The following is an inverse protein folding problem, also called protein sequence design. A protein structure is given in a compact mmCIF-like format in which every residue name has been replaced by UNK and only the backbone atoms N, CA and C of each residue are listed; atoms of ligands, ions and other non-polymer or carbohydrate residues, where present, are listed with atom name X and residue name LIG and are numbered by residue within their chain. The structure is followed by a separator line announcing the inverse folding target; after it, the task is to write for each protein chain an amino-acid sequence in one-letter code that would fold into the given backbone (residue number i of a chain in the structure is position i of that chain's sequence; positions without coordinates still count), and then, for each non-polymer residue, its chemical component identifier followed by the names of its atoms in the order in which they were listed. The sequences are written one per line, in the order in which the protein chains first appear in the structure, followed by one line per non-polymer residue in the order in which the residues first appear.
data_IF_836630540308
#
_entry.id   IF_836630540308
#
_cell.length_a   1.000
_cell.length_b   1.000
_cell.length_c   1.000
_cell.angle_alpha   90.00
_cell.angle_beta   90.00
_cell.angle_gamma   90.00
#
_symmetry.space_group_name_H-M   'P 1'
#
loop_
_entity.id
_entity.type
_entity.pdbx_description
1 polymer ?
#
# COMPACT_ATOMS: atom_id res chain seq x y z
N UNK A 1 -15.89 -8.77 8.71
CA UNK A 1 -15.84 -10.03 9.81
C UNK A 1 -14.22 -10.49 9.49
N UNK A 2 -13.25 -10.96 10.52
CA UNK A 2 -11.42 -11.26 10.67
C UNK A 2 -11.95 -12.82 11.04
N UNK A 3 -11.22 -13.44 9.97
CA UNK A 3 -11.64 -15.29 10.07
C UNK A 3 -10.16 -15.32 10.63
N UNK A 4 -10.10 -15.95 11.98
CA UNK A 4 -9.06 -16.28 12.75
C UNK A 4 -9.32 -17.32 13.11
N UNK A 5 -8.31 -18.44 13.36
CA UNK A 5 -8.48 -19.87 13.86
C UNK A 5 -6.88 -19.96 15.34
N UNK A 6 -7.65 -19.96 16.81
CA UNK A 6 -6.81 -19.74 17.59
C UNK A 6 -6.03 -21.44 17.79
N UNK A 7 -4.91 -21.46 18.27
CA UNK A 7 -3.91 -22.97 18.33
C UNK A 7 -4.05 -22.90 19.76
N UNK A 8 -3.77 -24.00 19.98
CA UNK A 8 -3.55 -24.87 21.56
C UNK A 8 -2.73 -23.69 22.39
N UNK A 9 -1.75 -23.53 21.66
CA UNK A 9 -0.67 -22.60 22.05
C UNK A 9 -0.97 -21.01 22.65
N UNK A 10 -2.21 -20.71 22.19
CA UNK A 10 -2.49 -19.34 22.93
C UNK A 10 -2.82 -18.39 21.46
N UNK A 11 -1.80 -18.37 20.40
CA UNK A 11 -2.06 -17.99 19.24
C UNK A 11 -2.79 -18.03 17.82
N UNK A 12 -2.99 -16.86 17.58
CA UNK A 12 -4.21 -16.90 16.73
C UNK A 12 -3.93 -16.83 15.23
N UNK A 13 -3.91 -17.11 14.33
CA UNK A 13 -3.65 -17.44 12.90
C UNK A 13 -5.32 -16.68 12.22
N UNK A 14 -4.58 -15.84 11.33
CA UNK A 14 -5.84 -15.00 10.59
C UNK A 14 -5.75 -15.90 9.10
N UNK A 15 -7.00 -16.49 8.73
CA UNK A 15 -7.07 -17.41 7.92
C UNK A 15 -7.31 -16.85 6.19
N UNK A 16 -6.56 -15.53 6.30
CA UNK A 16 -7.22 -14.72 5.02
C UNK A 16 -5.47 -14.77 4.78
N UNK A 17 -4.54 -15.38 5.02
CA UNK A 17 -3.13 -14.80 4.71
C UNK A 17 -2.39 -16.69 4.29
N UNK A 18 -3.33 -17.62 5.03
CA UNK A 18 -2.61 -18.79 4.54
C UNK A 18 -3.93 -19.86 3.98
N UNK A 19 -3.07 -20.41 2.54
CA UNK A 19 -3.74 -20.85 1.56
C UNK A 19 -4.38 -22.47 2.22
N UNK A 20 -2.96 -22.55 2.81
CA UNK A 20 -3.35 -23.85 3.82
C UNK A 20 -2.83 -23.82 4.88
N UNK A 21 -2.77 -24.58 6.12
CA UNK A 21 -2.06 -25.05 7.44
C UNK A 21 -2.24 -26.48 7.46
N UNK A 22 -0.97 -26.96 6.64
CA UNK A 22 -1.32 -28.64 6.86
C UNK A 22 -0.42 -28.96 8.44
N UNK A 23 -1.12 -29.99 9.45
CA UNK A 23 -0.01 -30.23 10.17
C UNK A 23 1.16 -30.65 10.50
N UNK A 24 2.33 -29.93 10.30
CA UNK A 24 3.72 -30.00 10.31
C UNK A 24 4.45 -28.50 9.47
N UNK A 25 3.49 -27.66 9.10
CA UNK A 25 3.96 -26.26 9.27
C UNK A 25 5.08 -25.50 9.71
N UNK A 26 6.08 -25.41 9.25
CA UNK A 26 6.66 -24.83 10.39
C UNK A 26 6.73 -23.14 9.99
N UNK A 27 5.83 -21.87 10.53
CA UNK A 27 5.64 -20.85 10.08
C UNK A 27 6.74 -20.07 10.34
N UNK A 28 7.54 -19.27 9.27
CA UNK A 28 8.88 -18.73 8.98
C UNK A 28 8.47 -17.23 9.45
N UNK A 29 9.13 -17.05 10.56
CA UNK A 29 9.94 -15.60 11.55
C UNK A 29 9.20 -14.69 11.28
N UNK A 30 9.06 -14.32 9.97
CA UNK A 30 8.52 -13.09 9.23
C UNK A 30 7.31 -13.14 9.29
N UNK A 31 6.14 -13.69 9.78
CA UNK A 31 4.72 -13.44 9.82
C UNK A 31 4.39 -13.61 11.42
N UNK A 32 4.88 -12.38 12.15
CA UNK A 32 4.48 -12.38 13.58
C UNK A 32 3.25 -11.93 13.58
N UNK A 33 2.35 -12.49 13.61
CA UNK A 33 1.05 -11.80 13.82
C UNK A 33 0.94 -11.12 15.06
N UNK A 34 0.42 -9.75 15.08
CA UNK A 34 0.68 -9.09 16.50
C UNK A 34 -0.21 -9.56 17.62
N UNK A 35 -0.16 -9.57 18.67
CA UNK A 35 -0.85 -10.28 19.98
C UNK A 35 -2.57 -9.95 19.65
N UNK A 36 -2.91 -11.13 19.77
CA UNK A 36 -4.41 -11.31 19.51
C UNK A 36 -5.29 -10.00 20.23
N UNK A 37 -4.69 -10.11 21.48
CA UNK A 37 -5.62 -8.85 22.13
C UNK A 37 -5.26 -7.71 21.25
N UNK A 38 -4.33 -7.24 20.78
CA UNK A 38 -4.06 -6.04 19.99
C UNK A 38 -4.46 -6.34 18.63
N UNK A 39 -5.23 -7.18 18.02
CA UNK A 39 -5.62 -7.25 16.42
C UNK A 39 -6.92 -6.62 16.23
N UNK A 40 -7.61 -5.85 17.46
CA UNK A 40 -8.83 -5.19 17.45
C UNK A 40 -8.45 -3.68 18.25
N UNK A 41 -7.04 -3.30 18.24
CA UNK A 41 -6.75 -2.34 18.87
C UNK A 41 -6.65 -1.14 17.47
N UNK A 42 -7.37 0.10 18.16
CA UNK A 42 -7.56 0.97 17.03
C UNK A 42 -5.86 1.51 16.96
N UNK A 43 -4.81 1.08 17.36
CA UNK A 43 -3.43 1.46 16.96
C UNK A 43 -3.06 0.40 15.71
N UNK A 44 -3.62 -0.99 15.79
CA UNK A 44 -3.41 -1.52 14.66
C UNK A 44 -4.46 -1.24 13.43
N UNK A 45 -5.60 -1.16 13.42
CA UNK A 45 -6.44 -0.74 12.37
C UNK A 45 -5.71 0.31 11.59
N UNK A 46 -5.34 1.26 12.62
CA UNK A 46 -4.79 2.70 11.80
C UNK A 46 -3.39 2.10 11.04
N UNK A 47 -2.63 1.21 11.48
CA UNK A 47 -1.58 0.81 10.76
C UNK A 47 -1.42 0.03 9.64
N UNK A 48 -3.16 -0.60 9.44
CA UNK A 48 -3.46 -1.83 9.10
C UNK A 48 -3.84 -0.90 7.35
N UNK A 49 -4.61 0.40 7.74
CA UNK A 49 -4.93 0.87 7.02
C UNK A 49 -4.34 2.33 6.16
N UNK A 50 -3.43 2.64 6.46
CA UNK A 50 -2.06 3.34 6.45
C UNK A 50 -1.29 2.28 5.58
N UNK A 51 -0.66 0.92 5.72
CA UNK A 51 -0.24 0.18 4.51
C UNK A 51 -1.02 -0.03 3.22
N UNK A 52 -2.53 -0.13 3.40
CA UNK A 52 -3.28 -0.33 2.75
C UNK A 52 -3.01 1.30 1.78
N UNK A 53 -3.58 2.05 2.16
CA UNK A 53 -3.14 3.74 1.41
C UNK A 53 -2.00 3.30 0.86
N UNK A 54 -0.63 2.75 1.46
CA UNK A 54 0.54 3.07 0.68
C UNK A 54 0.31 2.28 -0.35
N UNK A 55 0.04 1.09 -0.69
CA UNK A 55 -0.35 0.21 -1.42
C UNK A 55 -0.72 1.02 -2.65
N UNK A 56 -1.96 1.28 -2.30
CA UNK A 56 -2.98 2.08 -3.52
C UNK A 56 -2.39 3.49 -4.29
N UNK A 57 -1.42 3.71 -3.46
CA UNK A 57 -0.83 4.78 -3.71
C UNK A 57 0.49 4.33 -4.66
N UNK A 58 1.06 3.22 -4.21
CA UNK A 58 2.31 2.54 -5.39
C UNK A 58 1.43 2.14 -6.85
N UNK A 59 0.28 1.66 -6.56
CA UNK A 59 -0.13 0.94 -7.40
C UNK A 59 -0.94 2.34 -8.65
N UNK A 60 -1.38 3.47 -8.39
CA UNK A 60 -1.40 4.53 -9.33
C UNK A 60 -0.39 5.06 -9.71
N UNK A 61 0.41 5.12 -8.67
CA UNK A 61 1.71 5.41 -9.36
C UNK A 61 2.41 4.72 -10.40
N UNK A 62 2.18 3.37 -10.26
CA UNK A 62 3.01 2.56 -11.33
C UNK A 62 1.59 2.50 -12.58
N UNK A 63 0.39 2.54 -12.93
CA UNK A 63 -0.58 3.07 -14.18
C UNK A 63 -0.44 4.52 -14.38
N UNK A 64 0.22 5.58 -13.77
CA UNK A 64 0.52 6.60 -14.21
C UNK A 64 1.80 6.98 -14.91
N UNK A 65 2.99 6.26 -14.32
CA UNK A 65 4.26 6.61 -14.95
C UNK A 65 5.08 5.66 -14.27
N UNK A 66 5.35 3.98 -15.19
CA UNK A 66 5.54 3.12 -14.73
C UNK A 66 7.21 3.25 -14.88
N UNK A 67 7.88 2.69 -13.93
CA UNK A 67 9.59 2.41 -13.79
C UNK A 67 10.32 2.47 -15.05
N UNK A 68 9.85 1.49 -15.71
CA UNK A 68 10.16 1.38 -17.03
C UNK A 68 10.32 2.27 -17.93
N UNK A 69 9.37 3.15 -17.90
CA UNK A 69 9.25 4.63 -18.96
C UNK A 69 10.13 5.39 -18.05
N UNK A 70 10.45 5.92 -16.84
CA UNK A 70 11.39 6.14 -16.21
C UNK A 70 12.66 6.22 -17.09
N UNK A 71 13.49 4.86 -16.55
CA UNK A 71 14.48 4.38 -16.93
C UNK A 71 14.87 4.81 -18.17
N UNK A 72 13.86 4.22 -19.51
CA UNK A 72 14.02 4.79 -20.22
C UNK A 72 13.96 5.97 -20.98
N UNK A 73 13.24 6.88 -20.08
CA UNK A 73 13.27 8.43 -21.21
C UNK A 73 14.96 9.22 -20.27
N UNK A 74 15.36 8.52 -18.72
CA UNK A 74 16.86 8.69 -18.50
C UNK A 74 17.93 8.05 -20.19
N UNK A 75 17.86 6.80 -19.95
CA UNK A 75 18.80 6.69 -21.27
C UNK A 75 18.70 6.96 -22.64
N UNK A 76 17.18 7.48 -23.29
CA UNK A 76 17.53 7.94 -24.41
C UNK A 76 17.45 9.91 -24.27
N UNK A 77 18.01 10.47 -22.50
CA UNK A 77 18.26 11.87 -22.75
C UNK A 77 19.56 11.43 -23.10
N UNK A 78 20.28 10.30 -22.33
CA UNK A 78 22.09 10.61 -21.85
C UNK A 78 22.44 10.16 -22.95
N UNK A 79 21.58 9.54 -24.34
CA UNK A 79 22.41 8.78 -25.51
C UNK A 79 22.00 10.00 -26.80
N UNK A 80 21.39 11.40 -26.09
CA UNK A 80 20.56 11.45 -27.21
C UNK A 80 19.99 11.81 -28.32
N UNK A 81 18.83 11.20 -27.87
CA UNK A 81 18.19 10.24 -28.77
C UNK A 81 16.87 11.14 -28.44
N UNK A 82 15.58 10.73 -29.58
CA UNK A 82 14.62 11.12 -29.76
C UNK A 82 14.05 10.58 -28.62
N UNK A 83 13.59 11.10 -27.13
CA UNK A 83 12.62 10.49 -26.36
C UNK A 83 11.15 10.01 -27.13
N UNK A 84 10.91 8.75 -26.44
CA UNK A 84 9.41 8.35 -26.87
C UNK A 84 8.29 9.29 -26.09
N UNK A 85 9.19 9.90 -24.65
CA UNK A 85 7.63 11.00 -23.90
C UNK A 85 8.45 12.36 -23.83
N UNK A 86 7.56 13.19 -24.76
CA UNK A 86 8.31 14.59 -24.57
C UNK A 86 8.43 14.84 -22.85
N UNK A 87 9.89 16.40 -22.87
CA UNK A 87 9.72 16.38 -21.68
C UNK A 87 8.29 17.08 -20.71
N UNK A 88 7.63 17.47 -21.45
CA UNK A 88 6.38 18.36 -21.16
C UNK A 88 5.41 16.92 -20.60
N UNK A 89 5.02 16.01 -21.42
CA UNK A 89 5.04 14.74 -21.31
C UNK A 89 5.40 13.92 -19.86
N UNK A 90 6.32 13.89 -19.76
CA UNK A 90 7.13 13.74 -18.32
C UNK A 90 7.18 14.26 -17.23
N UNK A 91 7.39 15.58 -17.28
CA UNK A 91 7.01 16.74 -16.45
C UNK A 91 5.93 16.09 -15.88
N UNK A 92 4.21 16.47 -16.70
CA UNK A 92 3.49 16.22 -16.15
C UNK A 92 3.15 15.05 -15.41
N UNK A 93 3.23 13.97 -15.68
CA UNK A 93 3.66 12.48 -15.31
C UNK A 93 3.92 12.46 -13.93
N UNK A 94 5.66 13.16 -13.90
CA UNK A 94 6.08 13.46 -12.27
C UNK A 94 5.33 14.29 -11.32
N UNK A 95 4.40 15.31 -11.76
CA UNK A 95 3.84 15.90 -11.03
C UNK A 95 2.80 15.44 -10.48
N UNK A 96 1.39 14.43 -11.05
CA UNK A 96 0.82 13.31 -11.25
C UNK A 96 1.16 12.21 -10.31
N UNK A 97 2.85 12.05 -10.16
CA UNK A 97 3.14 10.97 -9.36
C UNK A 97 3.11 11.57 -7.91
N UNK A 98 3.64 13.25 -8.06
CA UNK A 98 4.07 13.95 -6.57
C UNK A 98 2.67 13.96 -6.00
N UNK A 99 1.67 14.26 -6.77
CA UNK A 99 -0.08 14.72 -6.31
C UNK A 99 -0.12 13.43 -5.70
N UNK A 100 -0.27 12.17 -6.18
CA UNK A 100 -0.78 10.93 -5.76
C UNK A 100 0.16 10.88 -4.43
N UNK A 101 1.30 10.63 -4.23
CA UNK A 101 2.22 11.12 -2.98
C UNK A 101 1.50 11.99 -1.40
N UNK A 102 1.21 12.84 -2.05
CA UNK A 102 0.77 14.23 -1.15
C UNK A 102 -0.56 13.43 -1.04
N UNK A 103 -1.22 13.12 -1.82
CA UNK A 103 -2.74 12.51 -1.13
C UNK A 103 -2.66 11.26 0.06
N UNK A 104 -1.79 10.52 -0.47
CA UNK A 104 -1.31 9.41 0.14
C UNK A 104 -1.28 10.23 1.89
N UNK A 105 -0.52 11.11 2.14
CA UNK A 105 0.36 11.67 2.86
C UNK A 105 -1.03 12.21 4.17
N UNK A 106 -2.14 13.07 3.43
CA UNK A 106 -3.18 13.19 3.53
C UNK A 106 -4.17 12.43 4.32
N UNK A 107 -4.21 11.09 3.50
CA UNK A 107 -5.50 10.36 3.94
C UNK A 107 -4.47 9.70 5.03
N UNK A 108 -2.90 9.43 5.30
CA UNK A 108 -2.42 8.74 6.38
C UNK A 108 -2.53 9.33 7.79
N UNK A 109 -2.82 10.76 7.23
CA UNK A 109 -3.11 11.77 8.54
C UNK A 109 -4.69 11.90 8.94
N UNK A 110 -5.70 11.67 8.50
CA UNK A 110 -6.67 11.46 8.52
C UNK A 110 -7.30 10.02 9.32
N UNK A 111 -6.52 9.14 8.67
CA UNK A 111 -6.34 7.77 9.42
C UNK A 111 -5.85 7.58 10.89
N UNK A 112 -4.69 8.47 10.81
CA UNK A 112 -3.89 8.87 12.06
C UNK A 112 -4.91 9.42 13.36
N UNK A 113 -5.52 10.42 12.85
CA UNK A 113 -6.57 11.18 14.22
C UNK A 113 -7.92 10.71 13.91
N UNK A 114 -8.34 9.74 13.23
CA UNK A 114 -10.20 9.14 13.24
C UNK A 114 -9.79 8.29 14.29
N UNK A 115 -10.94 8.32 14.74
CA UNK A 115 -11.73 7.32 16.15
C UNK A 115 -12.21 5.96 15.24
N UNK A 116 -12.57 6.28 13.62
CA UNK A 116 -12.90 5.05 13.03
C UNK A 116 -12.42 5.06 11.85
N UNK A 117 -11.27 4.23 11.77
CA UNK A 117 -10.58 4.34 10.75
C UNK A 117 -10.98 3.45 9.26
N UNK A 118 -12.15 2.87 9.63
CA UNK A 118 -12.85 1.40 9.12
C UNK A 118 -13.79 2.74 8.24
N UNK A 119 -14.58 3.58 8.62
CA UNK A 119 -15.08 4.14 7.54
C UNK A 119 -14.45 5.42 6.16
N UNK A 120 -13.02 5.16 6.84
CA UNK A 120 -12.16 5.92 5.41
C UNK A 120 -12.21 4.48 3.98
N UNK A 121 -12.68 5.35 2.82
CA UNK A 121 -12.61 4.45 1.82
C UNK A 121 -11.34 4.66 1.27
N UNK A 122 -10.63 4.00 1.04
CA UNK A 122 -8.72 4.21 0.67
C UNK A 122 -9.79 4.40 -0.97
N UNK A 123 -9.99 3.46 -1.73
CA UNK A 123 -9.76 3.29 -3.02
C UNK A 123 -10.55 4.41 -3.94
N UNK A 124 -11.63 5.40 -3.19
CA UNK A 124 -12.06 6.61 -3.65
C UNK A 124 -12.04 7.68 -3.14
N UNK A 125 -11.33 8.06 -2.11
CA UNK A 125 -10.96 8.91 -1.64
C UNK A 125 -11.07 10.88 -2.39
N UNK A 126 -11.08 11.09 -1.86
CA UNK A 126 -11.18 12.69 -2.44
C UNK A 126 -9.93 13.25 -2.75
N UNK A 127 -9.15 12.73 -2.07
CA UNK A 127 -7.72 13.34 -1.74
C UNK A 127 -6.84 12.89 -3.11
N UNK A 128 -7.49 11.79 -3.63
CA UNK A 128 -6.27 11.28 -4.73
C UNK A 128 -6.82 12.39 -6.23
N UNK A 129 -5.62 12.58 -6.50
CA UNK A 129 -5.88 13.16 -8.04
C UNK A 129 -6.89 12.63 -8.90
N UNK A 130 -7.64 13.30 -9.70
CA UNK A 130 -8.38 12.81 -10.74
C UNK A 130 -7.81 12.84 -12.27
#
# INVERSE_FOLDING_TARGET
MIAYKIQTDGRAIDLRFVNSIEPGDIAIEGDVIPDIHTLHSLSYIKNLKISAVKAEASKKIDVTLPDWQVRRHHDQVELGVATTLTTANYTAKQQTCQAIRDASNTIETEIQVSSDPNSIDIANHTAWPV
#
